data_IF_046486775450
#
_entry.id   IF_046486775450
#
_cell.length_a   1.000
_cell.length_b   1.000
_cell.length_c   1.000
_cell.angle_alpha   90.00
_cell.angle_beta   90.00
_cell.angle_gamma   90.00
#
_symmetry.space_group_name_H-M   'P 1'
#
loop_
_entity.id
_entity.type
_entity.pdbx_description
1 polymer ?
#
# COMPACT_ATOMS: atom_id res chain seq x y z
N UNK A 1 27.35 81.65 -21.32
CA UNK A 1 26.84 80.84 -22.19
C UNK A 1 27.21 79.60 -21.56
N UNK A 2 26.51 79.11 -20.75
CA UNK A 2 27.45 77.88 -20.69
C UNK A 2 25.80 76.07 -20.81
N UNK A 3 26.08 75.48 -21.55
CA UNK A 3 25.34 74.43 -21.58
C UNK A 3 25.73 73.74 -20.65
N UNK A 4 24.60 73.31 -20.07
CA UNK A 4 25.01 72.00 -19.34
C UNK A 4 24.11 70.83 -20.10
N UNK A 5 25.83 70.11 -20.00
CA UNK A 5 25.13 68.85 -20.73
C UNK A 5 24.48 67.86 -19.44
N UNK A 6 22.81 67.06 -19.44
CA UNK A 6 22.27 66.13 -18.36
C UNK A 6 22.76 64.81 -18.92
N UNK A 7 23.61 64.33 -18.43
CA UNK A 7 24.02 62.71 -18.61
C UNK A 7 22.79 61.84 -17.81
N UNK A 8 21.68 61.01 -18.55
CA UNK A 8 20.80 60.73 -18.43
C UNK A 8 21.88 58.95 -18.38
N UNK A 9 21.70 58.83 -17.07
CA UNK A 9 22.37 57.25 -16.66
C UNK A 9 21.00 56.53 -16.83
N UNK A 10 20.84 55.50 -18.01
CA UNK A 10 19.68 54.37 -17.63
C UNK A 10 20.46 53.16 -16.35
N UNK A 11 19.86 53.14 -15.71
CA UNK A 11 20.29 51.72 -14.90
C UNK A 11 19.12 51.04 -15.11
N UNK A 12 19.27 49.92 -15.95
CA UNK A 12 19.25 48.68 -16.60
C UNK A 12 19.00 47.51 -15.03
N UNK A 13 17.44 47.97 -14.55
CA UNK A 13 17.60 46.59 -13.50
C UNK A 13 17.64 45.50 -13.94
N UNK A 14 18.64 44.54 -13.98
CA UNK A 14 18.77 43.36 -14.11
C UNK A 14 17.51 42.40 -12.61
N UNK A 15 16.53 42.15 -13.41
CA UNK A 15 15.65 41.12 -12.26
C UNK A 15 16.00 39.80 -12.57
N UNK A 16 17.03 39.47 -11.31
CA UNK A 16 17.55 37.43 -11.38
C UNK A 16 16.34 37.35 -10.78
N UNK A 17 15.69 36.30 -11.79
CA UNK A 17 14.62 35.71 -11.64
C UNK A 17 15.32 34.24 -10.15
N UNK A 18 15.18 34.16 -9.15
CA UNK A 18 16.13 33.02 -8.71
C UNK A 18 14.85 31.72 -8.75
N UNK A 19 14.82 31.28 -9.31
CA UNK A 19 14.03 29.82 -9.69
C UNK A 19 14.70 29.12 -8.40
N UNK A 20 13.52 28.94 -7.65
CA UNK A 20 13.64 27.84 -6.13
C UNK A 20 13.76 26.73 -7.15
N UNK A 21 14.60 25.56 -6.98
CA UNK A 21 13.82 24.34 -7.40
C UNK A 21 14.02 24.34 -5.89
N UNK A 22 12.34 23.71 -5.63
CA UNK A 22 12.61 22.94 -4.59
C UNK A 22 12.10 21.92 -4.84
N UNK A 23 13.62 20.60 -4.35
CA UNK A 23 13.86 19.89 -4.35
C UNK A 23 12.84 19.12 -2.96
N UNK A 24 11.54 18.28 -3.47
CA UNK A 24 10.64 17.61 -2.61
C UNK A 24 11.06 16.81 -1.92
N UNK A 25 11.44 16.93 -0.35
CA UNK A 25 11.92 16.22 0.38
C UNK A 25 11.31 14.68 0.77
N UNK A 26 11.56 13.68 0.85
CA UNK A 26 10.87 12.46 0.38
C UNK A 26 10.16 12.67 2.65
N UNK A 27 8.76 12.29 2.38
CA UNK A 27 8.39 12.59 4.23
C UNK A 27 9.12 11.42 4.92
N UNK A 28 9.33 11.83 6.10
CA UNK A 28 9.89 10.97 7.20
C UNK A 28 9.18 9.60 7.64
N UNK A 29 8.18 9.06 6.97
CA UNK A 29 7.71 8.11 7.34
C UNK A 29 7.11 7.76 6.09
N UNK A 30 7.97 7.91 4.84
CA UNK A 30 8.13 7.01 3.09
C UNK A 30 9.70 6.64 2.55
N UNK A 31 9.56 6.12 2.04
CA UNK A 31 10.75 5.55 1.39
C UNK A 31 10.71 5.32 0.33
N UNK A 32 12.20 5.54 -0.23
CA UNK A 32 11.48 5.51 -1.89
C UNK A 32 11.95 4.08 -2.61
N UNK A 33 10.65 3.54 -2.92
CA UNK A 33 11.62 2.34 -3.95
C UNK A 33 11.74 2.87 -5.48
N UNK A 34 12.84 1.68 -5.57
CA UNK A 34 14.00 1.98 -6.89
C UNK A 34 12.83 1.54 -8.26
N UNK A 35 12.94 1.75 -9.21
CA UNK A 35 12.20 1.39 -10.69
C UNK A 35 12.57 -0.12 -10.72
N UNK A 36 12.51 -0.87 -10.90
CA UNK A 36 12.48 -2.54 -11.82
C UNK A 36 11.31 -2.80 -12.91
N UNK A 37 11.70 -4.49 -12.85
CA UNK A 37 10.68 -4.89 -13.21
C UNK A 37 10.71 -6.68 -12.36
N UNK A 38 9.65 -7.40 -12.44
CA UNK A 38 9.37 -8.74 -11.24
C UNK A 38 8.14 -9.39 -12.99
N UNK A 39 8.07 -10.76 -12.22
CA UNK A 39 7.10 -11.64 -13.16
C UNK A 39 6.28 -12.04 -11.88
N UNK A 40 5.23 -11.53 -11.88
CA UNK A 40 3.83 -12.11 -11.48
C UNK A 40 4.13 -13.66 -11.21
N UNK A 41 3.53 -14.11 -10.10
CA UNK A 41 3.51 -15.79 -9.52
C UNK A 41 1.96 -15.86 -10.29
N UNK A 42 1.34 -15.00 -9.91
CA UNK A 42 0.35 -15.39 -10.66
C UNK A 42 -0.30 -14.18 -11.40
N UNK A 43 -1.60 -14.27 -12.26
CA UNK A 43 -2.33 -13.08 -12.74
C UNK A 43 -1.70 -13.02 -14.49
N UNK A 44 -0.62 -13.79 -14.89
CA UNK A 44 -0.16 -13.63 -16.45
C UNK A 44 -0.17 -15.15 -16.88
N UNK A 45 -1.13 -15.50 -17.42
CA UNK A 45 -0.46 -16.69 -18.01
C UNK A 45 1.14 -16.89 -18.74
N UNK A 46 1.53 -15.76 -19.64
CA UNK A 46 2.53 -15.42 -20.36
C UNK A 46 4.34 -15.30 -19.26
N UNK A 47 3.92 -15.49 -18.23
CA UNK A 47 5.20 -14.70 -16.97
C UNK A 47 5.95 -13.61 -17.53
N UNK A 48 5.28 -12.69 -18.10
CA UNK A 48 5.88 -11.40 -18.68
C UNK A 48 7.03 -10.64 -17.60
N UNK A 49 7.25 -9.77 -17.47
CA UNK A 49 7.91 -9.28 -16.44
C UNK A 49 6.82 -7.57 -16.58
N UNK A 50 6.61 -6.89 -15.46
CA UNK A 50 5.79 -6.43 -14.94
C UNK A 50 6.92 -5.10 -14.40
N UNK A 51 6.49 -3.72 -15.17
CA UNK A 51 7.97 -2.72 -15.09
C UNK A 51 7.48 -1.87 -14.00
N UNK A 52 7.80 -1.29 -13.13
CA UNK A 52 7.70 -0.59 -12.05
C UNK A 52 8.29 0.68 -12.08
N UNK A 53 7.72 1.86 -11.99
CA UNK A 53 8.38 3.08 -11.63
C UNK A 53 8.74 3.36 -10.49
N UNK A 54 9.71 4.08 -10.50
CA UNK A 54 9.96 4.58 -8.37
C UNK A 54 8.48 5.51 -8.38
N UNK A 55 8.63 5.22 -6.62
CA UNK A 55 7.62 5.63 -5.95
C UNK A 55 7.99 5.71 -4.54
N UNK A 56 7.35 6.28 -3.87
CA UNK A 56 7.57 6.73 -2.37
C UNK A 56 6.39 5.32 -1.46
N UNK A 57 6.77 4.87 -0.92
CA UNK A 57 6.04 3.82 -0.16
C UNK A 57 5.97 3.90 1.63
N UNK A 58 5.05 4.05 2.41
CA UNK A 58 4.89 4.21 3.90
C UNK A 58 5.94 2.58 4.18
N UNK A 59 6.80 3.35 5.52
CA UNK A 59 7.63 2.57 6.14
C UNK A 59 6.76 1.03 6.99
N UNK A 60 5.21 1.94 7.02
CA UNK A 60 4.51 1.01 8.35
C UNK A 60 3.21 0.74 7.35
N UNK A 61 2.49 0.13 8.14
CA UNK A 61 0.65 0.27 7.64
C UNK A 61 0.51 1.39 8.68
N UNK A 62 -0.69 2.18 8.23
CA UNK A 62 -1.44 3.05 9.18
C UNK A 62 -1.98 2.63 10.38
N UNK A 63 -1.61 3.47 10.84
CA UNK A 63 -1.92 2.77 13.06
C UNK A 63 -3.18 3.67 13.21
N UNK A 64 -3.83 2.81 14.45
CA UNK A 64 -5.21 3.27 15.11
C UNK A 64 -5.19 4.39 15.53
N UNK A 65 -3.91 5.41 16.05
CA UNK A 65 -3.58 6.64 16.45
C UNK A 65 -3.52 7.39 14.58
N UNK A 66 -2.95 7.39 14.22
CA UNK A 66 -3.12 7.77 12.78
C UNK A 66 -4.12 7.99 11.92
N UNK A 67 -5.33 6.88 12.10
CA UNK A 67 -6.64 6.97 11.37
C UNK A 67 -7.56 7.69 12.37
N UNK A 68 -6.96 7.88 13.86
CA UNK A 68 -8.16 8.14 14.41
C UNK A 68 -8.06 10.14 14.36
N UNK A 69 -6.60 10.52 14.40
CA UNK A 69 -6.73 11.77 13.55
C UNK A 69 -7.25 12.24 12.27
N UNK A 70 -7.19 10.98 11.72
CA UNK A 70 -8.13 11.31 10.32
C UNK A 70 -9.84 11.80 10.42
N UNK A 71 -9.91 10.71 11.46
CA UNK A 71 -11.57 10.77 11.40
C UNK A 71 -12.58 12.32 12.12
N UNK A 72 -11.09 12.61 12.89
CA UNK A 72 -11.45 14.14 14.03
C UNK A 72 -11.77 14.64 12.31
N UNK A 73 -11.02 14.91 11.50
CA UNK A 73 -10.96 15.47 10.37
C UNK A 73 -11.98 15.19 8.92
N UNK A 74 -12.41 14.45 9.36
CA UNK A 74 -13.13 13.36 8.60
C UNK A 74 -14.90 12.85 9.01
N UNK A 75 -15.40 13.64 9.40
CA UNK A 75 -16.38 12.85 10.41
C UNK A 75 -17.32 11.79 9.53
N UNK A 76 -17.65 11.93 8.33
CA UNK A 76 -18.41 11.21 7.37
C UNK A 76 -17.35 9.99 7.39
N UNK A 77 -16.40 9.32 7.78
CA UNK A 77 -15.53 8.19 8.02
C UNK A 77 -15.94 7.59 9.52
N UNK A 78 -16.08 8.27 10.41
CA UNK A 78 -16.62 7.46 11.60
C UNK A 78 -17.56 6.78 11.59
N UNK A 79 -17.42 6.10 12.49
CA UNK A 79 -18.11 4.83 12.71
C UNK A 79 -19.78 4.13 12.53
N UNK A 80 -19.82 5.51 13.37
CA UNK A 80 -21.54 5.68 13.32
C UNK A 80 -22.08 6.67 11.98
N UNK A 81 -20.94 7.05 11.33
CA UNK A 81 -21.43 8.25 10.06
C UNK A 81 -21.24 7.27 8.59
N UNK A 82 -20.26 6.74 8.48
CA UNK A 82 -20.06 5.98 7.49
C UNK A 82 -21.49 5.42 6.75
N UNK A 83 -21.45 5.08 5.22
CA UNK A 83 -22.69 4.92 4.96
C UNK A 83 -22.10 3.39 4.26
N UNK A 84 -23.20 2.42 3.83
CA UNK A 84 -23.21 1.24 3.97
C UNK A 84 -22.97 1.02 3.06
N UNK A 85 -22.61 1.93 1.77
CA UNK A 85 -22.53 1.69 0.16
C UNK A 85 -20.58 1.76 0.51
N UNK A 86 -20.25 2.31 1.47
CA UNK A 86 -18.88 2.61 1.47
C UNK A 86 -18.27 1.71 2.50
N UNK A 87 -19.27 1.11 3.41
CA UNK A 87 -17.91 0.11 4.77
C UNK A 87 -19.46 -0.87 5.08
N UNK A 88 -19.23 -2.10 5.29
CA UNK A 88 -20.08 -3.22 5.82
C UNK A 88 -19.98 -2.81 7.52
N UNK A 89 -20.95 -3.48 8.28
CA UNK A 89 -21.24 -3.89 9.50
C UNK A 89 -20.41 -3.71 10.61
N UNK A 90 -19.26 -4.06 10.25
CA UNK A 90 -17.87 -4.38 11.08
C UNK A 90 -17.07 -3.57 10.94
N UNK A 91 -17.15 -2.72 10.43
CA UNK A 91 -16.30 -1.25 10.07
C UNK A 91 -15.65 -0.36 11.49
N UNK A 92 -14.70 -0.64 11.79
CA UNK A 92 -14.32 -0.01 12.81
C UNK A 92 -15.03 -0.58 14.36
N UNK A 93 -15.13 -2.08 13.65
CA UNK A 93 -16.22 -2.91 15.26
C UNK A 93 -15.20 -2.85 16.49
N UNK A 94 -13.63 -2.97 16.50
CA UNK A 94 -13.00 -3.06 17.56
C UNK A 94 -12.84 -1.69 18.28
N UNK A 95 -13.04 -0.69 18.08
CA UNK A 95 -13.32 0.71 18.26
C UNK A 95 -14.52 1.22 19.50
N UNK A 96 -14.15 1.27 20.59
CA UNK A 96 -15.34 1.89 21.34
C UNK A 96 -16.14 3.06 21.24
N UNK A 97 -15.97 3.64 20.42
CA UNK A 97 -16.60 4.74 19.43
C UNK A 97 -16.19 5.41 18.46
N UNK A 98 -16.66 6.67 18.33
CA UNK A 98 -16.27 7.59 16.72
C UNK A 98 -14.97 7.91 16.71
N UNK A 99 -14.37 8.26 17.90
CA UNK A 99 -13.13 8.91 18.10
C UNK A 99 -12.63 8.31 19.19
N UNK A 100 -12.67 7.11 19.39
CA UNK A 100 -11.66 6.34 20.67
C UNK A 100 -11.75 4.81 20.41
N UNK A 101 -10.05 4.36 19.91
CA UNK A 101 -9.82 3.25 19.77
C UNK A 101 -10.38 2.36 20.86
N UNK A 102 -10.17 2.60 22.22
CA UNK A 102 -10.56 1.72 23.45
C UNK A 102 -8.82 1.33 24.09
N UNK A 103 -9.11 -0.05 24.22
CA UNK A 103 -8.11 -0.59 24.53
C UNK A 103 -7.35 -1.75 23.42
N UNK A 104 -7.78 -0.70 22.59
CA UNK A 104 -6.49 -0.90 21.07
C UNK A 104 -5.23 -0.41 21.36
N UNK A 105 -4.48 -1.17 20.63
CA UNK A 105 -2.83 -0.47 20.62
C UNK A 105 -3.00 0.71 19.86
N UNK A 106 -1.99 1.68 20.45
CA UNK A 106 -2.31 2.93 19.33
C UNK A 106 -1.28 3.13 18.36
N UNK A 107 -0.45 2.23 18.69
CA UNK A 107 0.55 2.26 17.43
C UNK A 107 0.27 0.27 16.65
N UNK A 108 -0.32 -0.42 17.19
CA UNK A 108 -0.68 -1.48 16.34
C UNK A 108 -1.93 -0.64 15.03
N UNK A 109 -1.76 -1.84 13.37
CA UNK A 109 -2.37 -1.23 12.61
C UNK A 109 -3.56 -0.75 12.60
N UNK A 110 -4.37 -0.13 12.38
CA UNK A 110 -5.53 0.49 12.09
C UNK A 110 -6.43 -1.17 10.84
N UNK A 111 -7.73 -1.51 11.48
CA UNK A 111 -8.28 -3.06 10.73
C UNK A 111 -9.42 -2.62 10.52
N UNK A 112 -10.24 -3.64 10.42
CA UNK A 112 -11.71 -3.13 10.22
C UNK A 112 -12.29 -2.10 8.91
N UNK A 113 -11.31 -1.54 8.15
CA UNK A 113 -11.31 -0.49 7.48
C UNK A 113 -11.42 -1.06 5.85
N UNK A 114 -12.77 -0.79 5.43
CA UNK A 114 -13.25 -0.76 3.74
C UNK A 114 -12.41 -0.35 2.73
N UNK A 115 -11.72 -0.72 1.84
CA UNK A 115 -11.33 -0.17 0.41
C UNK A 115 -11.51 1.74 0.50
N UNK A 116 -13.23 1.80 0.68
CA UNK A 116 -12.80 3.15 0.01
C UNK A 116 -12.55 4.22 1.34
N UNK A 117 -12.38 3.67 2.58
CA UNK A 117 -12.12 4.59 3.95
C UNK A 117 -10.14 5.14 3.74
N UNK A 118 -9.80 3.33 3.23
CA UNK A 118 -8.31 2.88 2.84
C UNK A 118 -7.84 4.29 2.46
N UNK A 119 -8.69 4.01 0.73
CA UNK A 119 -8.19 5.06 -0.09
C UNK A 119 -8.13 6.46 0.11
N UNK A 120 -9.72 6.98 0.57
CA UNK A 120 -9.84 8.25 0.99
C UNK A 120 -8.88 8.99 1.75
N UNK A 121 -8.40 8.12 3.36
CA UNK A 121 -7.40 8.51 4.13
C UNK A 121 -5.87 8.83 3.22
N UNK A 122 -5.64 7.78 2.29
CA UNK A 122 -4.28 8.08 1.38
C UNK A 122 -4.49 9.38 0.82
N UNK A 123 -6.02 9.88 0.18
CA UNK A 123 -6.00 10.97 -0.59
C UNK A 123 -5.87 12.34 0.13
N UNK A 124 -6.49 12.26 1.33
CA UNK A 124 -6.69 13.44 2.30
C UNK A 124 -4.92 13.45 2.74
N UNK A 125 -3.90 12.64 2.74
CA UNK A 125 -2.45 12.87 2.86
C UNK A 125 -1.52 13.49 1.28
N UNK A 126 -2.60 13.24 1.04
CA UNK A 126 -1.54 13.58 -0.56
C UNK A 126 -0.83 12.07 -1.45
N UNK A 127 -1.50 11.38 -0.51
CA UNK A 127 -1.22 9.66 -1.23
C UNK A 127 -2.15 8.89 -1.81
N UNK A 128 -1.85 8.54 -2.14
CA UNK A 128 -2.36 7.59 -2.73
C UNK A 128 -2.38 5.92 -2.15
N UNK A 129 -3.16 4.66 -2.00
CA UNK A 129 -3.09 3.13 -2.14
C UNK A 129 -2.25 2.69 -3.25
N UNK A 130 -0.97 1.26 -2.61
CA UNK A 130 -0.25 1.22 -3.62
C UNK A 130 -0.49 0.18 -4.96
N UNK A 131 -0.33 0.18 -5.83
CA UNK A 131 -0.69 -1.26 -6.88
C UNK A 131 -0.79 -2.29 -6.19
N UNK A 132 -1.44 -3.19 -7.10
CA UNK A 132 -0.78 -4.53 -6.40
C UNK A 132 0.57 -4.83 -6.92
N UNK A 133 0.13 -4.56 -8.14
CA UNK A 133 1.72 -4.59 -8.82
C UNK A 133 3.13 -4.05 -7.76
N UNK A 134 2.90 -2.63 -7.05
CA UNK A 134 3.84 -2.29 -6.25
C UNK A 134 4.24 -2.89 -4.86
N UNK A 135 2.91 -2.97 -4.36
CA UNK A 135 3.18 -3.65 -3.20
C UNK A 135 3.88 -5.40 -3.69
N UNK A 136 3.20 -6.11 -4.58
CA UNK A 136 4.21 -7.47 -4.45
C UNK A 136 5.83 -7.20 -4.75
N UNK A 137 5.81 -6.34 -5.83
CA UNK A 137 7.24 -5.76 -5.68
C UNK A 137 8.01 -5.81 -4.97
N UNK A 138 7.62 -5.18 -4.01
CA UNK A 138 8.72 -4.79 -2.86
C UNK A 138 8.17 -5.61 -1.47
N UNK A 139 7.07 -6.37 -1.48
CA UNK A 139 7.19 -8.07 -0.66
C UNK A 139 7.92 -9.43 -1.29
N UNK A 140 8.85 -9.54 -2.21
CA UNK A 140 9.14 -10.19 -2.97
C UNK A 140 11.09 -9.82 -1.81
N UNK A 141 11.21 -8.73 -1.28
CA UNK A 141 12.47 -8.51 -0.71
C UNK A 141 12.63 -9.32 0.88
N UNK A 142 13.49 -9.82 1.11
CA UNK A 142 14.32 -10.13 2.53
C UNK A 142 15.00 -9.17 2.92
N UNK A 143 15.83 -9.21 3.87
CA UNK A 143 16.39 -7.78 4.59
C UNK A 143 17.70 -7.40 3.39
N UNK A 144 17.90 -8.17 2.44
CA UNK A 144 19.12 -8.19 1.78
C UNK A 144 19.05 -7.98 0.81
N UNK A 145 17.90 -8.89 -0.12
CA UNK A 145 17.90 -8.71 -1.33
C UNK A 145 16.65 -8.14 -2.26
N UNK A 146 16.62 -7.77 -3.13
CA UNK A 146 15.61 -7.61 -3.75
C UNK A 146 14.38 -8.42 -4.05
N UNK A 147 14.56 -9.12 -4.33
CA UNK A 147 14.23 -10.67 -4.60
C UNK A 147 14.66 -11.66 -3.91
N UNK A 148 13.76 -12.23 -2.98
CA UNK A 148 13.81 -13.49 -2.10
C UNK A 148 13.30 -14.78 -2.32
N UNK A 149 12.11 -14.83 -3.47
CA UNK A 149 11.72 -15.78 -3.43
C UNK A 149 11.82 -16.92 -3.56
N UNK A 150 13.16 -16.87 -4.32
CA UNK A 150 13.90 -18.53 -3.81
C UNK A 150 14.41 -18.63 -2.56
N UNK A 151 14.38 -18.42 -2.09
CA UNK A 151 14.85 -18.88 -0.65
C UNK A 151 13.61 -19.55 0.31
N UNK A 152 13.90 -20.55 0.55
CA UNK A 152 12.91 -21.03 1.34
C UNK A 152 12.96 -20.96 3.05
N UNK A 153 13.95 -20.52 3.77
CA UNK A 153 13.70 -19.57 4.94
C UNK A 153 12.53 -18.30 4.72
N UNK A 154 12.62 -17.49 3.72
CA UNK A 154 12.00 -16.33 3.40
C UNK A 154 10.47 -17.17 3.39
N UNK A 155 10.03 -17.83 2.50
CA UNK A 155 9.07 -18.63 2.04
C UNK A 155 8.44 -19.57 3.61
N UNK A 156 9.01 -20.22 4.31
CA UNK A 156 9.10 -20.33 5.42
C UNK A 156 8.22 -19.53 6.58
N UNK A 157 8.77 -18.44 6.10
CA UNK A 157 8.60 -17.24 7.88
C UNK A 157 7.26 -16.18 7.16
N UNK A 158 6.91 -16.39 5.56
CA UNK A 158 5.66 -16.21 5.54
C UNK A 158 4.56 -16.97 5.50
N UNK A 159 4.82 -18.19 5.73
CA UNK A 159 3.86 -19.49 5.35
C UNK A 159 3.88 -19.53 7.05
N UNK A 160 4.50 -19.48 7.69
CA UNK A 160 4.51 -19.30 9.32
C UNK A 160 3.51 -17.92 9.97
N UNK A 161 3.52 -16.87 9.68
CA UNK A 161 2.82 -16.03 9.58
C UNK A 161 0.86 -16.46 9.65
N UNK A 162 0.58 -17.01 8.61
CA UNK A 162 -1.01 -17.61 8.33
C UNK A 162 -1.41 -18.61 9.50
N UNK A 163 -0.63 -18.91 10.24
CA UNK A 163 -0.52 -20.15 11.45
C UNK A 163 -0.93 -19.11 12.69
N UNK A 164 -0.23 -17.34 12.23
CA UNK A 164 -0.24 -16.78 13.64
C UNK A 164 -1.57 -16.23 14.00
N UNK A 165 -1.90 -15.93 15.37
CA UNK A 165 -3.63 -15.65 15.25
C UNK A 165 -2.93 -14.10 15.97
N UNK A 166 -4.08 -13.03 15.69
CA UNK A 166 -4.33 -11.93 16.24
C UNK A 166 -3.05 -11.02 16.01
N UNK A 167 -2.25 -11.21 15.69
CA UNK A 167 -0.83 -10.30 14.77
C UNK A 167 -1.58 -8.68 14.60
N UNK A 168 -2.52 -8.43 14.25
CA UNK A 168 -3.01 -7.35 13.86
C UNK A 168 -2.88 -6.24 15.33
N UNK A 169 -2.93 -6.93 16.94
CA UNK A 169 -2.88 -6.37 17.78
C UNK A 169 -1.57 -5.78 18.09
N UNK A 170 0.05 -6.36 17.53
CA UNK A 170 1.36 -5.99 17.58
C UNK A 170 1.11 -4.40 17.39
N UNK A 171 2.36 -3.86 17.60
CA UNK A 171 2.64 -2.35 16.89
C UNK A 171 3.33 -2.85 15.75
N UNK A 172 3.37 -1.85 14.53
CA UNK A 172 3.95 -1.79 13.61
C UNK A 172 5.00 -2.13 13.75
N UNK A 173 6.14 -2.16 12.96
CA UNK A 173 7.83 -2.48 12.99
C UNK A 173 8.37 -2.70 14.27
N UNK A 174 7.92 -4.58 14.18
CA UNK A 174 7.91 -5.53 15.05
C UNK A 174 8.26 -6.88 14.01
N UNK A 175 8.40 -6.95 12.98
CA UNK A 175 8.61 -7.80 12.09
C UNK A 175 10.17 -7.53 11.34
N UNK A 176 10.62 -7.87 10.42
CA UNK A 176 12.22 -7.75 9.78
C UNK A 176 11.30 -6.26 8.82
N UNK A 177 12.53 -5.25 8.98
CA UNK A 177 13.03 -4.65 7.78
C UNK A 177 13.69 -5.10 6.37
N UNK A 178 12.61 -5.09 5.25
CA UNK A 178 13.23 -5.67 3.77
C UNK A 178 13.92 -4.74 3.41
N UNK A 179 14.90 -5.22 2.38
CA UNK A 179 15.75 -4.31 1.39
C UNK A 179 15.47 -2.93 1.14
N UNK A 180 14.47 -2.84 0.84
CA UNK A 180 14.02 -1.47 0.57
C UNK A 180 13.39 -0.40 2.29
N UNK A 181 13.65 -0.67 3.21
CA UNK A 181 13.74 -0.40 4.46
C UNK A 181 12.33 -0.08 5.01
N UNK A 182 11.47 -1.20 4.24
CA UNK A 182 9.85 -1.16 4.55
C UNK A 182 9.34 -2.09 5.43
N UNK A 183 8.63 -2.20 6.59
CA UNK A 183 8.17 -3.15 7.65
C UNK A 183 6.99 -3.83 7.57
N UNK A 184 6.83 -5.31 7.74
CA UNK A 184 5.63 -5.74 8.13
C UNK A 184 4.61 -5.85 7.10
N UNK A 185 5.24 -6.21 5.89
CA UNK A 185 4.50 -6.43 4.35
C UNK A 185 4.31 -7.46 4.97
N UNK A 186 4.88 -8.73 5.46
CA UNK A 186 4.43 -10.32 5.88
C UNK A 186 4.84 -10.04 7.62
N UNK A 187 3.52 -10.96 7.93
CA UNK A 187 3.71 -10.56 9.88
C UNK A 187 2.82 -9.91 10.26
N UNK A 188 2.33 -9.28 10.49
CA UNK A 188 1.45 -7.98 10.73
C UNK A 188 -0.12 -8.55 10.42
N UNK A 189 -0.55 -7.58 8.72
CA UNK A 189 -2.30 -7.77 8.42
C UNK A 189 -1.85 -7.79 6.98
N UNK A 190 -2.82 -8.55 6.36
CA UNK A 190 -3.37 -8.28 4.91
C UNK A 190 -3.60 -6.70 4.73
N UNK A 191 -3.00 -6.08 3.86
CA UNK A 191 -3.12 -5.06 3.30
C UNK A 191 -4.23 -4.79 1.87
N UNK A 192 -5.00 -3.56 2.06
CA UNK A 192 -5.74 -2.89 0.80
C UNK A 192 -4.58 -2.53 -0.34
N UNK A 193 -5.06 -3.07 -1.51
CA UNK A 193 -4.22 -2.20 -2.98
C UNK A 193 -5.24 -1.58 -3.60
N UNK A 194 -4.92 -0.88 -4.43
CA UNK A 194 -5.58 0.49 -5.67
C UNK A 194 -6.41 -0.89 -6.50
N UNK A 195 -5.98 -1.33 -6.81
CA UNK A 195 -6.67 -3.11 -7.63
C UNK A 195 -6.39 -3.85 -6.97
N UNK A 196 -7.16 -4.12 -6.29
CA UNK A 196 -7.14 -5.52 -5.23
C UNK A 196 -7.47 -6.50 -5.82
N UNK A 197 -8.72 -5.92 -6.89
CA UNK A 197 -9.65 -6.98 -7.78
C UNK A 197 -8.88 -7.05 -9.04
N UNK A 198 -8.36 -6.59 -9.84
CA UNK A 198 -7.80 -6.42 -10.66
C UNK A 198 -7.59 -8.14 -11.45
N UNK A 199 -7.26 -8.93 -10.84
CA UNK A 199 -6.95 -10.48 -11.63
C UNK A 199 -7.91 -10.74 -11.87
N UNK A 200 -9.62 -10.19 -11.33
CA UNK A 200 -11.02 -10.60 -12.14
C UNK A 200 -11.15 -9.68 -13.80
N UNK A 201 -10.58 -8.15 -13.73
CA UNK A 201 -10.59 -7.70 -15.03
C UNK A 201 -9.10 -8.02 -16.07
N UNK A 202 -8.45 -8.44 -15.93
CA UNK A 202 -8.01 -9.12 -17.25
C UNK A 202 -8.61 -9.89 -18.24
N UNK A 203 -9.39 -8.93 -18.93
CA UNK A 203 -11.01 -9.59 -19.48
C UNK A 203 -10.12 -10.75 -20.35
N UNK A 204 -9.31 -11.07 -21.05
CA UNK A 204 -8.78 -12.43 -21.43
C UNK A 204 -9.18 -13.53 -20.96
N UNK A 205 -9.70 -13.44 -19.58
CA UNK A 205 -10.18 -14.81 -19.12
C UNK A 205 -11.71 -15.14 -19.04
N UNK A 206 -12.35 -15.05 -20.01
CA UNK A 206 -13.84 -15.08 -20.52
C UNK A 206 -13.74 -15.69 -21.60
N UNK A 207 -12.21 -16.30 -22.11
CA UNK A 207 -12.30 -17.74 -22.73
C UNK A 207 -11.57 -18.80 -22.40
N UNK A 208 -10.69 -18.61 -21.33
CA UNK A 208 -10.39 -19.86 -20.03
C UNK A 208 -11.02 -20.27 -19.10
N UNK A 209 -12.07 -21.38 -19.45
CA UNK A 209 -12.74 -21.58 -18.57
C UNK A 209 -11.99 -22.23 -17.16
N UNK A 210 -11.15 -22.43 -17.59
CA UNK A 210 -10.50 -23.38 -16.68
C UNK A 210 -9.47 -22.88 -15.81
N UNK A 211 -9.07 -21.87 -15.77
CA UNK A 211 -8.44 -20.85 -15.38
C UNK A 211 -8.62 -20.44 -13.83
N UNK A 212 -10.21 -19.83 -14.47
CA UNK A 212 -10.60 -19.28 -13.02
C UNK A 212 -11.23 -20.95 -12.14
N UNK A 213 -11.21 -21.33 -12.07
CA UNK A 213 -12.11 -22.74 -11.70
C UNK A 213 -10.50 -23.44 -10.60
N UNK A 214 -9.27 -23.28 -11.45
CA UNK A 214 -7.96 -23.19 -10.77
C UNK A 214 -7.94 -22.51 -9.45
N UNK A 215 -7.88 -21.39 -9.71
CA UNK A 215 -7.86 -20.31 -8.59
C UNK A 215 -8.93 -19.90 -7.56
N UNK A 216 -9.83 -20.25 -8.00
CA UNK A 216 -11.42 -20.15 -6.84
C UNK A 216 -11.75 -21.93 -5.95
N UNK A 217 -10.83 -22.89 -6.60
CA UNK A 217 -11.53 -24.09 -5.85
C UNK A 217 -10.27 -25.29 -5.90
N UNK A 218 -9.04 -23.90 -4.92
CA UNK A 218 -8.14 -24.61 -4.47
C UNK A 218 -7.53 -25.70 -5.12
N UNK A 219 -7.98 -25.95 -6.55
CA UNK A 219 -6.89 -27.14 -7.12
C UNK A 219 -5.40 -25.88 -7.25
N UNK A 220 -5.37 -24.79 -7.70
CA UNK A 220 -3.85 -24.37 -7.87
C UNK A 220 -3.05 -24.55 -6.56
N UNK A 221 -3.67 -24.82 -5.46
CA UNK A 221 -2.63 -25.10 -3.90
C UNK A 221 -2.36 -26.82 -3.64
N UNK A 222 -3.20 -27.54 -4.50
CA UNK A 222 -3.12 -28.69 -4.32
C UNK A 222 -1.82 -29.28 -5.87
N UNK A 223 -1.26 -28.53 -6.43
CA UNK A 223 0.03 -28.83 -7.51
C UNK A 223 0.67 -27.28 -7.09
N UNK A 224 0.78 -26.84 -5.75
CA UNK A 224 2.01 -25.87 -5.72
C UNK A 224 2.86 -26.66 -4.93
N UNK A 225 3.83 -27.47 -5.36
CA UNK A 225 4.80 -27.94 -5.29
C UNK A 225 6.35 -26.94 -4.72
N UNK A 226 5.72 -25.22 -4.89
CA UNK A 226 6.93 -24.47 -4.69
C UNK A 226 6.05 -23.65 -3.66
N UNK A 227 6.31 -23.51 -2.05
CA UNK A 227 6.20 -22.80 -1.17
C UNK A 227 5.72 -20.69 -1.49
N UNK A 228 6.34 -20.41 -2.35
CA UNK A 228 6.31 -19.11 -2.55
C UNK A 228 5.12 -19.25 -3.12
N UNK A 229 4.88 -20.34 -4.15
CA UNK A 229 3.62 -19.72 -5.24
C UNK A 229 1.87 -19.87 -4.61
N UNK A 230 1.87 -21.32 -3.35
CA UNK A 230 1.04 -21.07 -2.44
C UNK A 230 0.95 -19.73 -1.46
N UNK A 231 1.86 -19.29 -1.06
CA UNK A 231 1.98 -17.54 -0.61
C UNK A 231 1.49 -16.82 -1.21
N UNK A 232 1.87 -16.95 -2.58
CA UNK A 232 1.49 -15.51 -3.87
C UNK A 232 -0.19 -16.04 -3.88
N UNK A 233 -0.45 -17.10 -4.47
CA UNK A 233 -1.71 -17.84 -4.16
C UNK A 233 -2.71 -17.38 -3.25
N UNK A 234 -2.69 -17.53 -2.13
CA UNK A 234 -3.16 -17.11 -0.68
C UNK A 234 -3.38 -15.40 -0.76
N UNK A 235 -2.95 -14.68 -0.98
CA UNK A 235 -2.51 -13.39 -1.25
C UNK A 235 -3.60 -12.94 -2.27
N UNK A 236 -3.28 -13.67 -3.43
CA UNK A 236 -4.46 -13.33 -4.69
C UNK A 236 -5.76 -13.74 -4.31
N UNK A 237 -5.57 -14.95 -3.55
CA UNK A 237 -7.17 -15.39 -3.78
C UNK A 237 -7.82 -14.82 -2.38
N UNK A 238 -7.19 -14.19 -1.22
CA UNK A 238 -8.00 -13.34 -0.36
C UNK A 238 -8.52 -11.83 -1.57
N UNK A 239 -7.74 -11.14 -2.02
CA UNK A 239 -7.82 -10.04 -2.62
C UNK A 239 -9.12 -10.34 -3.31
N UNK A 240 -8.99 -11.60 -4.09
CA UNK A 240 -9.95 -11.70 -4.80
C UNK A 240 -11.52 -11.67 -4.73
N UNK A 241 -11.68 -12.60 -3.07
CA UNK A 241 -12.60 -13.00 -2.32
C UNK A 241 -13.36 -11.52 -1.63
N UNK A 242 -12.78 -10.21 -2.03
CA UNK A 242 -13.37 -9.52 -0.87
C UNK A 242 -13.92 -8.30 -1.49
N UNK A 243 -15.12 -7.87 -1.56
CA UNK A 243 -15.74 -6.19 -1.77
C UNK A 243 -14.95 -5.24 -1.05
N UNK A 244 -14.96 -3.98 -1.87
CA UNK A 244 -14.87 -2.44 -1.84
C UNK A 244 -15.25 -2.18 -0.67
N UNK A 245 -16.54 -2.58 -0.08
CA UNK A 245 -16.85 -2.22 1.63
C UNK A 245 -16.53 -3.25 2.41
N UNK A 246 -16.31 -3.96 1.72
CA UNK A 246 -16.12 -5.26 2.75
C UNK A 246 -14.74 -4.57 4.27
N UNK A 247 -14.86 -5.68 5.39
CA UNK A 247 -14.21 -5.06 6.37
C UNK A 247 -13.51 -6.13 6.99
N UNK A 248 -12.04 -6.65 7.93
CA UNK A 248 -12.16 -7.55 8.81
C UNK A 248 -11.01 -6.80 9.21
N UNK A 249 -10.92 -8.10 10.57
CA UNK A 249 -9.75 -7.51 11.96
C UNK A 249 -8.48 -7.84 11.42
N UNK A 250 -7.88 -9.03 10.41
CA UNK A 250 -6.80 -8.62 9.50
C UNK A 250 -6.55 -7.89 8.45
N UNK A 251 -7.06 -6.96 8.19
CA UNK A 251 -6.84 -5.83 6.95
C UNK A 251 -6.82 -4.62 7.13
N UNK A 252 -5.66 -4.59 6.98
CA UNK A 252 -5.80 -2.95 7.40
C UNK A 252 -4.80 -2.21 5.48
N UNK A 253 -3.60 -1.37 5.61
CA UNK A 253 -3.76 -1.12 4.61
C UNK A 253 -2.47 0.04 4.95
N UNK A 254 -1.23 0.59 3.41
CA UNK A 254 -0.86 1.51 3.84
C UNK A 254 -0.40 2.50 2.51
N UNK A 255 -0.45 3.70 2.07
CA UNK A 255 -0.50 4.38 1.35
C UNK A 255 1.17 4.63 0.77
N UNK A 256 0.47 4.86 -0.55
CA UNK A 256 1.99 4.84 -1.58
C UNK A 256 1.72 6.87 -2.40
N UNK A 257 2.93 7.07 -2.83
CA UNK A 257 3.03 8.15 -3.54
C UNK A 257 3.75 8.25 -4.55
N UNK A 258 3.59 8.80 -5.41
CA UNK A 258 4.18 9.06 -6.73
C UNK A 258 5.32 10.14 -6.50
N UNK A 259 6.71 9.73 -6.96
CA UNK A 259 7.37 10.76 -7.37
C UNK A 259 7.21 11.97 -8.23
N UNK A 260 7.34 13.14 -8.06
CA UNK A 260 6.83 14.28 -8.91
C UNK A 260 8.26 13.97 -9.89
N UNK A 261 8.06 13.88 -11.36
CA UNK A 261 8.99 14.61 -11.96
C UNK A 261 9.59 15.67 -12.51
#
# INVERSE_FOLDING_TARGET
MEAQFMKRFHYCLILLSWVSISFSQVPKDMVTIGAGSYVPLYGTTDKKPVNIKSFLLDVYPVTNQQYLEFLKKNPNYRKSKIKRLFANTTYLSEWSGDLSFGQLNANAPVTNISWFAAKEYCECQGKRLATLDEWEYVAMADEKRKDARSREEFNKYILSWYEKNKTYNNSVGKTFKNYWGVYDLHGLVWEWTFDFNSIFLSGESRKDKDTDKDLFCGSGSVNATDLMNYAAFMRYAFRGSIKANYTTKNLGFRCAKNIAN
#
